data_IF_249008695882
#
_entry.id   IF_249008695882
#
_cell.length_a   1.000
_cell.length_b   1.000
_cell.length_c   1.000
_cell.angle_alpha   90.00
_cell.angle_beta   90.00
_cell.angle_gamma   90.00
#
_symmetry.space_group_name_H-M   'P 1'
#
loop_
_entity.id
_entity.type
_entity.pdbx_description
1 polymer ?
#
# COMPACT_ATOMS: atom_id res chain seq x y z
N UNK A 1 -44.80 2.90 0.65
CA UNK A 1 -44.79 2.57 2.05
C UNK A 1 -43.40 3.68 2.18
N UNK A 2 -43.48 4.30 3.43
CA UNK A 2 -42.32 4.96 4.04
C UNK A 2 -41.67 4.41 5.01
N UNK A 3 -40.09 4.72 4.41
CA UNK A 3 -39.42 3.59 4.77
C UNK A 3 -38.46 4.41 6.46
N UNK A 4 -38.61 3.56 7.41
CA UNK A 4 -37.85 4.10 8.70
C UNK A 4 -36.94 5.14 8.66
N UNK A 5 -37.00 6.11 9.70
CA UNK A 5 -36.21 7.09 9.46
C UNK A 5 -34.50 6.55 9.51
N UNK A 6 -34.18 5.39 10.08
CA UNK A 6 -33.16 4.74 10.02
C UNK A 6 -32.69 4.26 8.87
N UNK A 7 -33.59 3.62 7.90
CA UNK A 7 -33.30 3.38 6.70
C UNK A 7 -32.98 4.19 5.70
N UNK A 8 -33.84 5.44 5.72
CA UNK A 8 -33.34 6.69 4.95
C UNK A 8 -31.99 7.09 5.28
N UNK A 9 -31.60 6.70 6.60
CA UNK A 9 -30.18 7.63 6.96
C UNK A 9 -29.11 6.53 6.29
N UNK A 10 -29.85 5.19 6.65
CA UNK A 10 -28.34 4.38 5.98
C UNK A 10 -28.36 4.66 4.26
N UNK A 11 -29.43 4.41 3.84
CA UNK A 11 -29.15 5.17 2.32
C UNK A 11 -28.95 5.96 1.90
N UNK A 12 -28.88 7.22 2.82
CA UNK A 12 -27.99 8.33 2.25
C UNK A 12 -26.34 8.42 2.56
N UNK A 13 -26.27 7.15 3.40
CA UNK A 13 -25.05 7.44 3.40
C UNK A 13 -24.17 6.56 2.98
N UNK A 14 -24.76 5.54 2.70
CA UNK A 14 -23.98 3.83 1.35
C UNK A 14 -24.07 4.73 0.30
N UNK A 15 -25.09 5.91 -0.47
CA UNK A 15 -25.28 6.68 -1.89
C UNK A 15 -23.89 7.73 -1.50
N UNK A 16 -23.09 8.30 -0.25
CA UNK A 16 -22.37 9.13 -0.05
C UNK A 16 -20.79 8.56 0.09
N UNK A 17 -21.03 7.17 0.77
CA UNK A 17 -19.83 7.25 0.93
C UNK A 17 -18.64 6.18 -0.11
N UNK A 18 -19.19 6.30 -1.32
CA UNK A 18 -18.15 5.45 -1.76
C UNK A 18 -16.74 6.58 -2.38
N UNK A 19 -17.50 7.70 -2.81
CA UNK A 19 -16.35 9.28 -3.26
C UNK A 19 -15.37 9.23 -1.70
N UNK A 20 -16.42 10.08 -0.94
CA UNK A 20 -15.78 10.06 0.34
C UNK A 20 -14.61 8.94 0.96
N UNK A 21 -14.89 7.57 0.56
CA UNK A 21 -13.56 6.39 0.99
C UNK A 21 -12.63 6.85 0.09
N UNK A 22 -12.44 7.03 -1.34
CA UNK A 22 -11.87 7.36 -2.13
C UNK A 22 -10.66 8.86 -1.65
N UNK A 23 -11.59 9.76 -1.51
CA UNK A 23 -10.94 10.97 -0.89
C UNK A 23 -10.08 10.87 0.99
N UNK A 24 -10.69 10.16 1.02
CA UNK A 24 -10.20 10.22 2.72
C UNK A 24 -9.13 9.18 2.74
N UNK A 25 -9.23 8.00 2.02
CA UNK A 25 -8.36 6.46 2.03
C UNK A 25 -7.21 6.84 1.56
N UNK A 26 -7.02 7.29 0.02
CA UNK A 26 -5.85 7.33 -1.31
C UNK A 26 -5.09 7.80 -0.33
N UNK A 27 -5.09 9.15 0.10
CA UNK A 27 -3.67 9.88 0.93
C UNK A 27 -3.71 9.36 1.41
N UNK A 28 -3.73 8.22 2.55
CA UNK A 28 -3.53 7.71 3.56
C UNK A 28 -2.64 6.51 3.16
N UNK A 29 -3.41 5.64 2.24
CA UNK A 29 -2.65 4.70 1.47
C UNK A 29 -0.98 4.82 0.94
N UNK A 30 -1.21 6.22 0.30
CA UNK A 30 -0.11 6.58 -0.06
C UNK A 30 0.99 7.13 0.75
N UNK A 31 0.91 7.61 2.23
CA UNK A 31 1.35 8.24 2.86
C UNK A 31 2.25 6.74 3.48
N UNK A 32 1.21 5.60 4.17
CA UNK A 32 1.37 4.35 4.74
C UNK A 32 2.80 3.58 4.14
N UNK A 33 2.45 3.67 2.60
CA UNK A 33 3.04 3.05 1.81
C UNK A 33 4.22 3.49 1.71
N UNK A 34 4.57 4.71 1.46
CA UNK A 34 5.70 5.52 1.64
C UNK A 34 6.57 5.57 2.62
N UNK A 35 6.23 5.58 4.21
CA UNK A 35 6.71 4.90 4.80
C UNK A 35 7.37 3.60 5.08
N UNK A 36 6.63 2.83 4.66
CA UNK A 36 6.59 0.94 4.39
C UNK A 36 8.24 1.36 3.93
N UNK A 37 8.04 1.70 2.27
CA UNK A 37 9.32 1.95 1.62
C UNK A 37 10.58 2.71 1.94
N UNK A 38 10.24 3.59 2.54
CA UNK A 38 11.73 4.65 3.40
C UNK A 38 12.47 3.32 4.04
N UNK A 39 12.08 2.40 5.11
CA UNK A 39 11.87 1.40 5.75
C UNK A 39 12.96 0.23 5.01
N UNK A 40 12.62 -0.14 4.01
CA UNK A 40 12.85 -1.34 3.40
C UNK A 40 13.87 -0.49 2.49
N UNK A 41 14.34 0.92 2.04
CA UNK A 41 15.18 1.48 1.29
C UNK A 41 16.31 1.07 2.46
N UNK A 42 15.59 2.01 3.59
CA UNK A 42 17.40 2.00 4.50
C UNK A 42 17.19 0.52 4.88
N UNK A 43 16.63 -0.67 5.25
CA UNK A 43 17.30 -1.74 5.62
C UNK A 43 17.77 -2.55 4.70
N UNK A 44 17.68 -2.01 3.31
CA UNK A 44 18.58 -2.85 1.74
C UNK A 44 19.99 -2.57 1.96
N UNK A 45 20.67 -3.48 1.79
CA UNK A 45 21.71 -3.93 1.99
C UNK A 45 22.77 -2.90 0.92
N UNK A 46 24.02 -2.26 1.06
CA UNK A 46 24.35 -1.49 0.02
C UNK A 46 25.60 -1.45 -0.85
N UNK A 47 26.00 -1.60 -1.75
CA UNK A 47 26.55 -1.82 -2.81
C UNK A 47 26.77 -0.25 -3.66
N UNK A 48 26.38 -0.39 -4.45
CA UNK A 48 26.35 0.82 -5.47
C UNK A 48 25.34 1.24 -5.78
N UNK A 49 24.35 1.06 -4.53
CA UNK A 49 22.70 2.16 -4.10
C UNK A 49 21.99 1.81 -5.27
N UNK A 50 21.72 0.77 -6.31
CA UNK A 50 20.74 0.40 -7.21
C UNK A 50 20.04 0.15 -6.76
N UNK A 51 20.08 -1.12 -5.65
CA UNK A 51 18.83 -1.57 -4.96
C UNK A 51 17.96 -0.79 -3.75
N UNK A 52 18.35 -0.07 -3.41
CA UNK A 52 17.78 0.89 -2.30
C UNK A 52 16.61 1.76 -3.22
N UNK A 53 17.49 2.03 -4.45
CA UNK A 53 17.12 3.47 -5.71
C UNK A 53 15.63 2.19 -6.12
N UNK A 54 15.45 1.26 -6.40
CA UNK A 54 14.80 0.44 -7.04
C UNK A 54 13.57 0.08 -6.80
N UNK A 55 13.75 0.72 -5.25
CA UNK A 55 12.48 0.52 -4.32
C UNK A 55 10.90 1.80 -4.91
N UNK A 56 10.30 1.26 -5.03
CA UNK A 56 8.93 2.24 -5.86
C UNK A 56 7.54 1.79 -5.04
N UNK A 57 6.94 3.06 -4.91
CA UNK A 57 5.58 3.18 -4.47
C UNK A 57 4.52 3.22 -5.91
N UNK A 58 3.96 2.58 -6.65
CA UNK A 58 2.91 2.58 -7.01
C UNK A 58 1.47 2.86 -5.86
N UNK A 59 1.20 4.56 -6.92
CA UNK A 59 0.08 4.70 -6.27
C UNK A 59 -1.51 4.21 -6.89
N UNK A 60 -2.74 4.15 -6.55
CA UNK A 60 -3.51 3.97 -7.13
C UNK A 60 -4.28 4.72 -8.25
N UNK A 61 -4.69 3.43 -9.08
CA UNK A 61 -5.09 3.46 -10.89
C UNK A 61 -3.62 3.91 -11.64
N UNK A 62 -2.23 3.58 -10.84
CA UNK A 62 -0.99 3.72 -11.52
C UNK A 62 -0.39 2.01 -11.99
N UNK A 63 0.57 2.01 -12.69
CA UNK A 63 1.21 0.54 -13.06
C UNK A 63 2.27 0.55 -12.50
N UNK A 64 2.36 -0.62 -11.70
CA UNK A 64 3.60 -0.75 -11.41
C UNK A 64 5.31 -0.48 -12.68
N UNK A 65 6.17 -0.52 -11.80
CA UNK A 65 7.36 -0.50 -12.68
C UNK A 65 7.80 -2.07 -13.56
N UNK A 66 7.49 -1.83 -14.94
CA UNK A 66 7.89 -3.14 -15.65
C UNK A 66 9.21 -3.95 -15.16
N UNK A 67 8.57 -5.30 -15.28
CA UNK A 67 9.44 -6.45 -14.47
C UNK A 67 9.49 -6.67 -12.67
N UNK A 68 8.90 -6.04 -12.42
CA UNK A 68 8.40 -5.82 -10.79
C UNK A 68 7.81 -7.25 -10.52
N UNK A 69 8.78 -8.00 -9.70
CA UNK A 69 7.99 -9.24 -9.35
C UNK A 69 6.27 -9.00 -8.64
N UNK A 70 5.22 -10.04 -9.24
CA UNK A 70 5.82 -11.55 -9.68
C UNK A 70 5.88 -11.52 -11.63
N UNK A 71 6.58 -10.67 -11.99
CA UNK A 71 6.87 -10.87 -13.06
C UNK A 71 5.63 -9.91 -14.48
N UNK A 72 5.36 -8.72 -13.86
CA UNK A 72 4.53 -8.06 -14.91
C UNK A 72 4.31 -6.53 -14.43
N UNK A 73 3.79 -5.67 -15.43
CA UNK A 73 3.05 -4.56 -14.66
C UNK A 73 2.04 -4.77 -14.45
N UNK A 74 1.23 -4.56 -13.05
CA UNK A 74 -0.05 -4.36 -12.22
C UNK A 74 -0.56 -3.05 -12.33
N UNK A 75 -1.88 -2.53 -12.97
CA UNK A 75 -2.42 -1.56 -12.53
C UNK A 75 -2.84 -1.98 -11.18
N UNK A 76 -2.14 -0.82 -9.66
CA UNK A 76 -3.20 -0.77 -8.49
C UNK A 76 -4.14 -0.43 -8.68
N UNK A 77 -5.63 -0.86 -7.69
CA UNK A 77 -7.04 -0.64 -8.13
C UNK A 77 -6.72 0.75 -6.95
N UNK A 78 -8.34 1.06 -6.89
CA UNK A 78 -8.89 2.67 -7.04
C UNK A 78 -8.30 2.93 -5.17
N UNK A 79 -8.18 1.68 -4.32
CA UNK A 79 -7.89 1.82 -3.09
C UNK A 79 -6.33 1.06 -2.97
N UNK A 80 -5.48 0.97 -3.67
CA UNK A 80 -4.92 0.30 -3.54
C UNK A 80 -3.32 1.05 -3.76
N UNK A 81 -2.31 0.66 -2.82
CA UNK A 81 -1.00 1.37 -3.13
C UNK A 81 -0.30 -0.46 -3.09
N UNK A 82 1.21 -0.24 -4.10
CA UNK A 82 1.73 -1.22 -4.17
C UNK A 82 3.15 -1.21 -3.74
N UNK A 83 4.00 -1.57 -2.94
CA UNK A 83 5.38 -1.57 -2.95
C UNK A 83 5.64 -2.69 -3.66
N UNK A 84 7.25 -2.35 -4.77
CA UNK A 84 7.97 -3.23 -5.49
C UNK A 84 9.68 -2.93 -4.99
N UNK A 85 10.10 -3.23 -4.70
CA UNK A 85 11.66 -3.67 -5.76
C UNK A 85 12.26 -4.17 -6.86
N UNK A 86 13.05 -3.95 -6.99
CA UNK A 86 13.59 -3.84 -8.65
C UNK A 86 12.88 -3.85 -9.85
N UNK A 87 13.72 -3.50 -10.78
CA UNK A 87 13.20 -3.07 -12.03
C UNK A 87 14.28 -4.13 -13.65
N UNK A 88 13.57 -3.35 -14.57
CA UNK A 88 14.55 -3.97 -15.76
C UNK A 88 16.02 -4.40 -15.37
N UNK A 89 16.72 -3.21 -14.72
CA UNK A 89 18.11 -3.19 -14.49
C UNK A 89 18.40 -4.09 -12.99
N UNK A 90 17.59 -4.02 -12.26
CA UNK A 90 17.61 -3.97 -10.91
C UNK A 90 17.03 -5.54 -10.44
N UNK A 91 17.47 -6.63 -11.33
CA UNK A 91 17.06 -7.61 -10.94
C UNK A 91 17.20 -9.15 -10.16
N UNK A 92 18.00 -8.99 -9.11
CA UNK A 92 18.55 -9.52 -8.35
C UNK A 92 17.46 -9.26 -6.71
N UNK A 93 17.09 -8.49 -6.68
CA UNK A 93 16.24 -8.16 -5.49
C UNK A 93 16.08 -9.56 -4.20
N UNK A 94 15.07 -10.39 -4.89
CA UNK A 94 14.83 -11.84 -4.58
C UNK A 94 16.45 -12.69 -4.11
N UNK A 95 17.06 -12.34 -4.65
CA UNK A 95 18.43 -13.25 -4.96
C UNK A 95 19.15 -12.51 -3.50
N UNK A 96 18.87 -11.34 -3.04
CA UNK A 96 19.63 -10.66 -1.59
C UNK A 96 18.50 -11.29 -0.74
N UNK A 97 16.89 -10.63 -0.49
CA UNK A 97 16.35 -10.85 0.41
C UNK A 97 16.23 -12.96 1.17
N UNK A 98 16.35 -13.35 -0.43
CA UNK A 98 16.85 -15.44 0.39
C UNK A 98 17.85 -16.12 0.18
N UNK A 99 19.23 -14.77 -0.20
CA UNK A 99 20.45 -15.93 -0.43
C UNK A 99 20.38 -16.25 -1.73
N UNK A 100 22.03 -17.13 -1.96
CA UNK A 100 22.09 -17.87 -2.91
C UNK A 100 22.96 -18.97 -2.44
N UNK A 101 23.61 -19.74 -3.55
CA UNK A 101 24.42 -20.92 -2.76
C UNK A 101 25.80 -19.95 -2.80
N UNK A 102 26.32 -18.67 -3.22
CA UNK A 102 27.52 -17.76 -3.25
C UNK A 102 27.02 -17.00 -1.99
N UNK A 103 26.06 -16.80 -1.72
CA UNK A 103 25.74 -15.41 -0.31
C UNK A 103 24.82 -15.94 0.35
N UNK A 104 25.39 -15.72 2.14
CA UNK A 104 24.05 -15.85 2.87
C UNK A 104 23.38 -14.69 2.62
N UNK A 105 21.71 -15.47 3.04
CA UNK A 105 20.71 -14.30 2.64
C UNK A 105 20.85 -12.90 3.47
N UNK A 106 20.06 -11.73 2.77
CA UNK A 106 20.32 -10.50 3.43
C UNK A 106 18.64 -9.68 3.48
N UNK A 107 17.65 -10.77 4.47
CA UNK A 107 16.45 -10.53 4.14
C UNK A 107 16.08 -8.38 4.51
N UNK A 108 15.67 -7.83 3.67
CA UNK A 108 15.28 -6.46 3.95
C UNK A 108 13.60 -6.09 3.38
N UNK A 109 13.35 -6.81 3.29
CA UNK A 109 11.71 -6.92 2.26
C UNK A 109 10.59 -7.11 3.26
N UNK A 110 10.62 -8.25 3.65
CA UNK A 110 9.80 -9.17 4.12
C UNK A 110 10.04 -9.07 5.96
N UNK A 111 10.77 -8.86 6.13
CA UNK A 111 11.24 -8.81 7.67
C UNK A 111 10.14 -6.73 8.45
N UNK A 112 10.26 -5.97 7.09
CA UNK A 112 9.42 -4.67 7.09
C UNK A 112 8.40 -4.84 7.00
N UNK A 113 8.06 -5.34 5.86
CA UNK A 113 6.29 -5.74 5.55
C UNK A 113 5.83 -6.31 6.97
N UNK A 114 6.21 -7.42 7.27
CA UNK A 114 5.79 -8.10 8.39
C UNK A 114 5.41 -7.40 9.70
N UNK A 115 6.25 -6.42 10.00
CA UNK A 115 6.66 -5.81 10.47
C UNK A 115 5.81 -4.31 10.90
N UNK A 116 5.69 -3.77 9.82
CA UNK A 116 4.89 -2.44 9.42
C UNK A 116 3.55 -2.36 8.83
N UNK A 117 3.35 -3.34 7.76
CA UNK A 117 1.97 -3.59 6.88
C UNK A 117 0.75 -3.56 7.81
N UNK A 118 1.07 -4.55 9.14
CA UNK A 118 -0.16 -4.42 9.91
C UNK A 118 -0.96 -3.05 10.73
N UNK A 119 0.82 -2.18 10.75
CA UNK A 119 0.49 -0.96 11.56
C UNK A 119 0.13 0.10 10.74
N UNK A 120 0.34 0.22 9.10
CA UNK A 120 -0.58 0.47 7.77
C UNK A 120 -2.07 0.24 7.90
N UNK A 121 -1.81 -0.93 7.65
CA UNK A 121 -3.39 -1.30 7.68
C UNK A 121 -4.70 -0.56 8.54
N UNK A 122 -3.59 -1.06 9.80
CA UNK A 122 -4.85 -0.12 11.10
C UNK A 122 -4.94 0.95 10.73
N UNK A 123 -3.54 1.92 10.63
CA UNK A 123 -3.93 3.36 10.13
C UNK A 123 -5.01 3.90 9.24
N UNK A 124 -4.89 2.84 8.28
CA UNK A 124 -6.15 3.00 7.26
C UNK A 124 -7.52 2.63 6.93
N UNK A 125 -7.59 1.72 7.99
CA UNK A 125 -8.84 1.20 9.24
C UNK A 125 -9.29 2.28 9.94
N UNK A 126 -8.21 3.21 10.15
CA UNK A 126 -9.01 3.74 11.91
C UNK A 126 -9.36 5.37 10.78
N UNK A 127 -8.66 5.95 9.77
CA UNK A 127 -9.06 6.97 8.37
C UNK A 127 -10.52 6.49 8.16
N UNK A 128 -10.75 5.34 7.67
CA UNK A 128 -11.83 4.93 7.54
C UNK A 128 -13.05 5.04 8.37
N UNK A 129 -13.05 4.44 9.33
CA UNK A 129 -13.68 4.05 10.65
C UNK A 129 -13.99 5.86 11.06
N UNK A 130 -13.26 6.61 10.93
CA UNK A 130 -13.54 8.43 11.20
C UNK A 130 -14.27 8.64 10.50
N UNK A 131 -14.15 8.48 9.08
CA UNK A 131 -14.97 8.82 7.55
C UNK A 131 -16.77 8.30 8.06
N UNK A 132 -16.28 7.49 7.83
CA UNK A 132 -17.76 6.42 8.50
C UNK A 132 -18.62 6.95 9.46
N UNK A 133 -18.13 7.45 10.69
CA UNK A 133 -18.38 7.89 11.89
C UNK A 133 -19.16 9.57 11.67
N UNK A 134 -18.48 10.04 10.96
CA UNK A 134 -18.71 11.16 10.85
C UNK A 134 -19.75 11.22 9.45
N UNK A 135 -20.06 10.68 9.18
CA UNK A 135 -21.05 10.44 7.52
C UNK A 135 -22.11 10.29 8.63
N UNK A 136 -22.19 9.06 9.55
CA UNK A 136 -23.56 8.89 10.44
C UNK A 136 -23.99 10.13 11.54
N UNK A 137 -22.85 10.72 12.04
CA UNK A 137 -23.48 12.08 12.88
C UNK A 137 -24.17 13.50 11.73
N UNK A 138 -24.10 12.73 10.73
CA UNK A 138 -24.66 14.04 9.67
C UNK A 138 -26.13 13.71 9.13
N UNK A 139 -26.39 12.41 9.31
CA UNK A 139 -27.57 11.94 8.66
C UNK A 139 -28.72 11.67 9.57
#
# INVERSE_FOLDING_TARGET
>A
MAYSKQLQAFDKVMRELPDAVAKAVQPKLVIEANKIAGRIQRAAPEDSGDLKDSVAVTTPGQSTPAYSQPGGSRIAANNEAIITVGNHVVRYPHLIEYGTSKMAAQPYFWPIVRVFGPRGQRAIKLALGKLVKAAWQRS
#
